data_IF_094031972754
#
_entry.id   IF_094031972754
#
_cell.length_a   1.000
_cell.length_b   1.000
_cell.length_c   1.000
_cell.angle_alpha   90.00
_cell.angle_beta   90.00
_cell.angle_gamma   90.00
#
_symmetry.space_group_name_H-M   'P 1'
#
loop_
_entity.id
_entity.type
_entity.pdbx_description
1 polymer ?
#
# COMPACT_ATOMS: atom_id res chain seq x y z
N UNK A 1 -11.17 -13.09 -6.29
CA UNK A 1 -11.04 -12.23 -7.22
C UNK A 1 -9.74 -11.38 -6.71
N UNK A 2 -9.41 -10.73 -7.39
CA UNK A 2 -7.48 -9.75 -7.22
C UNK A 2 -7.80 -7.96 -7.63
N UNK A 3 -7.40 -7.72 -6.59
CA UNK A 3 -7.18 -6.52 -6.20
C UNK A 3 -5.69 -5.73 -6.72
N UNK A 4 -5.59 -5.11 -8.01
CA UNK A 4 -4.28 -4.50 -7.63
C UNK A 4 -3.86 -2.79 -8.01
N UNK A 5 -3.01 -2.43 -7.38
CA UNK A 5 -2.73 -0.90 -7.30
C UNK A 5 -1.04 -0.85 -7.50
N UNK A 6 -1.35 0.33 -8.51
CA UNK A 6 0.03 0.98 -8.73
C UNK A 6 0.49 1.93 -8.00
N UNK A 7 2.02 2.05 -7.48
CA UNK A 7 2.37 2.80 -6.83
C UNK A 7 3.71 3.42 -7.76
N UNK A 8 3.47 4.71 -8.05
CA UNK A 8 4.32 5.14 -8.26
C UNK A 8 5.10 6.48 -7.36
N UNK A 9 6.38 6.58 -6.93
CA UNK A 9 7.18 7.21 -6.16
C UNK A 9 8.22 8.14 -6.84
N UNK A 10 7.82 8.86 -7.36
CA UNK A 10 8.74 10.02 -7.75
C UNK A 10 10.06 10.19 -6.91
N UNK A 11 9.46 10.73 -6.12
CA UNK A 11 10.59 10.95 -4.92
C UNK A 11 11.97 10.13 -4.46
N UNK A 12 11.82 8.96 -4.97
CA UNK A 12 12.79 7.75 -4.74
C UNK A 12 13.28 7.41 -6.26
N UNK A 13 12.13 7.60 -6.59
CA UNK A 13 12.60 7.20 -8.69
C UNK A 13 11.74 5.50 -8.78
N UNK A 14 11.14 4.87 -7.82
CA UNK A 14 10.62 4.19 -8.01
C UNK A 14 8.98 3.55 -7.98
N UNK A 15 8.93 1.92 -9.00
CA UNK A 15 7.37 1.76 -9.26
C UNK A 15 7.68 0.34 -8.30
N UNK A 16 5.96 0.22 -7.96
CA UNK A 16 6.08 -0.90 -7.32
C UNK A 16 4.27 -1.27 -7.61
N UNK A 17 4.01 -2.30 -7.98
CA UNK A 17 2.75 -2.84 -8.52
C UNK A 17 2.52 -3.83 -7.19
N UNK A 18 1.22 -3.52 -6.56
CA UNK A 18 0.89 -4.24 -5.21
C UNK A 18 -0.45 -5.06 -6.04
N UNK A 19 -0.57 -6.48 -5.49
CA UNK A 19 -1.71 -7.24 -5.54
C UNK A 19 -1.77 -8.11 -4.49
N UNK A 20 -3.52 -8.21 -4.43
CA UNK A 20 -4.23 -8.47 -2.98
C UNK A 20 -4.88 -9.74 -3.90
N UNK A 21 -5.11 -10.78 -2.72
CA UNK A 21 -6.31 -12.19 -3.57
C UNK A 21 -6.95 -12.71 -2.16
N UNK A 22 -8.01 -12.56 -2.07
CA UNK A 22 -8.66 -13.32 -0.77
C UNK A 22 -8.39 -14.67 -1.21
N UNK A 23 -8.33 -15.90 -0.18
CA UNK A 23 -7.55 -16.99 -0.09
C UNK A 23 -8.35 -17.58 1.29
N UNK A 24 -10.03 -18.31 0.62
CA UNK A 24 -10.53 -18.48 2.39
C UNK A 24 -10.63 -17.38 3.21
N UNK A 25 -10.10 -16.55 4.36
CA UNK A 25 -9.85 -16.29 5.51
C UNK A 25 -8.97 -15.57 5.77
N UNK A 26 -8.40 -15.31 4.79
CA UNK A 26 -6.76 -14.53 4.28
C UNK A 26 -6.65 -13.78 3.24
N UNK A 27 -6.00 -12.88 2.91
CA UNK A 27 -5.32 -11.94 2.16
C UNK A 27 -4.09 -12.20 1.93
N UNK A 28 -3.48 -12.82 0.59
CA UNK A 28 -2.31 -12.77 -0.11
C UNK A 28 -1.75 -11.99 -0.50
N UNK A 29 -0.70 -11.23 -0.42
CA UNK A 29 0.15 -10.18 -0.81
C UNK A 29 1.14 -10.86 -1.29
N UNK A 30 0.90 -9.82 -2.72
CA UNK A 30 2.40 -10.15 -3.88
C UNK A 30 2.96 -8.30 -4.24
N UNK A 31 3.88 -8.20 -4.72
CA UNK A 31 4.99 -7.21 -5.02
C UNK A 31 5.48 -7.28 -5.97
N UNK A 32 5.45 -6.41 -7.44
CA UNK A 32 6.52 -6.30 -8.43
C UNK A 32 6.84 -4.89 -7.74
N UNK A 33 8.09 -4.87 -7.45
CA UNK A 33 9.19 -3.98 -7.44
C UNK A 33 10.61 -3.36 -8.03
N UNK A 34 10.43 -2.46 -8.03
CA UNK A 34 11.72 -1.46 -8.43
C UNK A 34 12.72 -1.39 -7.67
N UNK A 35 11.86 -1.29 -6.79
CA UNK A 35 13.18 -1.21 -5.37
C UNK A 35 13.15 -2.02 -3.90
N UNK A 36 14.68 -2.16 -3.29
CA UNK A 36 15.14 -3.39 -2.73
C UNK A 36 14.26 -3.39 -1.34
N UNK A 37 14.39 -2.04 -0.91
CA UNK A 37 13.92 -2.05 0.55
C UNK A 37 11.80 -2.70 0.56
N UNK A 38 11.44 -2.61 -0.99
CA UNK A 38 10.02 -2.66 -0.72
C UNK A 38 9.64 -4.45 -0.85
N UNK A 39 10.83 -4.59 -1.76
CA UNK A 39 11.39 -6.28 -1.89
C UNK A 39 10.66 -6.82 -0.48
N UNK A 40 12.35 -6.58 -0.24
CA UNK A 40 12.23 -7.22 1.27
C UNK A 40 10.96 -6.87 2.15
N UNK A 41 10.43 -6.22 2.08
CA UNK A 41 9.01 -5.65 2.25
C UNK A 41 7.70 -6.91 1.86
N UNK A 42 7.64 -7.00 0.99
CA UNK A 42 6.68 -8.03 0.44
C UNK A 42 7.48 -9.45 0.84
N UNK A 43 8.66 -9.54 0.92
CA UNK A 43 8.93 -10.99 1.25
C UNK A 43 8.91 -11.68 2.73
N UNK A 44 8.43 -10.27 3.33
CA UNK A 44 8.22 -10.56 4.81
C UNK A 44 6.88 -10.35 5.08
N UNK A 45 6.20 -10.14 3.91
CA UNK A 45 4.76 -10.24 4.09
C UNK A 45 3.96 -11.20 3.47
N UNK A 46 3.51 -12.43 4.04
CA UNK A 46 3.40 -13.22 3.06
C UNK A 46 1.30 -13.73 3.13
N UNK A 47 0.91 -13.56 3.78
CA UNK A 47 -0.48 -13.40 4.35
C UNK A 47 -1.25 -12.65 5.47
N UNK A 48 -2.24 -12.46 5.81
CA UNK A 48 -3.25 -11.95 6.22
C UNK A 48 -4.28 -12.06 6.75
N UNK A 49 -4.63 -12.27 8.09
CA UNK A 49 -5.56 -12.69 8.43
C UNK A 49 -6.83 -11.23 8.52
N UNK A 50 -8.29 -11.55 8.36
CA UNK A 50 -9.01 -10.50 7.98
C UNK A 50 -9.28 -9.75 9.23
N UNK A 51 -8.98 -10.65 10.31
CA UNK A 51 -9.07 -9.69 11.42
C UNK A 51 -7.80 -9.00 11.94
N UNK A 52 -7.07 -9.24 11.45
CA UNK A 52 -5.69 -8.51 11.27
C UNK A 52 -5.63 -7.21 10.88
N UNK A 53 -6.53 -7.09 9.82
CA UNK A 53 -6.52 -5.83 9.02
C UNK A 53 -6.81 -4.39 9.26
N UNK A 54 -8.25 -4.65 10.51
CA UNK A 54 -8.38 -3.97 11.46
C UNK A 54 -7.81 -3.75 12.57
N UNK A 55 -6.90 -4.06 12.87
CA UNK A 55 -5.81 -3.61 14.09
C UNK A 55 -5.70 -2.33 13.59
N UNK A 56 -5.54 -1.35 14.86
CA UNK A 56 -4.77 -0.40 15.19
C UNK A 56 -3.27 -0.46 14.23
N UNK A 57 -2.62 0.68 14.02
CA UNK A 57 -1.19 0.79 12.94
C UNK A 57 -0.15 0.55 13.93
N UNK A 58 0.12 0.58 14.92
CA UNK A 58 1.28 -0.01 16.00
C UNK A 58 0.92 -1.81 16.03
N UNK A 59 -0.43 -2.65 15.84
CA UNK A 59 -0.71 -3.78 15.66
C UNK A 59 -0.73 -4.58 14.07
N UNK A 60 -0.73 -3.51 13.44
CA UNK A 60 -1.25 -4.28 12.04
C UNK A 60 -0.05 -4.60 11.28
N UNK A 61 -0.21 -5.84 11.05
CA UNK A 61 0.92 -6.68 10.00
C UNK A 61 1.57 -6.02 9.18
N UNK A 62 0.41 -5.52 8.32
CA UNK A 62 1.61 -4.36 7.00
C UNK A 62 2.06 -3.21 7.81
N UNK A 63 1.56 -2.71 9.12
CA UNK A 63 3.09 -1.44 8.95
C UNK A 63 3.71 -2.01 10.18
N UNK A 64 3.97 -3.05 10.81
CA UNK A 64 4.81 -3.47 11.98
C UNK A 64 5.95 -4.25 10.78
N UNK A 65 5.88 -4.70 9.85
CA UNK A 65 6.88 -5.62 9.14
C UNK A 65 7.08 -4.23 8.07
N UNK A 66 6.50 -3.39 7.95
CA UNK A 66 7.37 -2.05 7.10
C UNK A 66 8.01 -1.27 7.85
N UNK A 67 7.86 -1.10 9.44
CA UNK A 67 8.26 -0.13 10.30
C UNK A 67 10.27 -0.72 10.39
N UNK A 68 10.76 -1.69 10.41
CA UNK A 68 11.87 -2.25 10.15
C UNK A 68 12.69 -2.22 8.21
N UNK A 69 11.68 -1.48 7.56
CA UNK A 69 12.35 -1.68 5.92
C UNK A 69 12.15 -0.74 5.67
N UNK A 70 11.20 0.26 5.91
CA UNK A 70 10.56 1.04 5.00
C UNK A 70 10.68 2.78 5.62
N UNK A 71 11.35 3.35 5.05
CA UNK A 71 10.67 4.94 5.68
C UNK A 71 9.33 5.38 5.96
N UNK A 72 9.21 6.44 6.90
CA UNK A 72 7.95 6.80 7.52
C UNK A 72 6.63 7.35 5.85
N UNK A 73 7.72 7.88 5.22
CA UNK A 73 7.26 8.81 4.11
C UNK A 73 6.88 7.79 3.06
N UNK A 74 7.26 5.62 3.04
CA UNK A 74 6.88 5.52 2.01
C UNK A 74 5.35 5.19 2.07
N UNK A 75 5.07 5.51 0.49
CA UNK A 75 3.67 4.80 0.60
C UNK A 75 2.79 3.50 0.37
N UNK A 76 4.06 2.88 -0.10
CA UNK A 76 3.41 0.96 -0.41
C UNK A 76 2.92 0.93 0.52
N UNK A 77 3.20 0.68 1.89
CA UNK A 77 2.40 -0.17 2.85
C UNK A 77 0.55 0.92 2.75
N UNK A 78 0.64 1.91 3.15
CA UNK A 78 -0.99 2.30 2.69
C UNK A 78 -1.92 2.01 1.67
N UNK A 79 -1.06 1.65 0.45
CA UNK A 79 -1.46 0.90 -0.70
C UNK A 79 -1.49 -0.25 -0.29
N UNK A 80 -1.01 -1.32 -0.01
CA UNK A 80 -0.85 -2.63 0.83
C UNK A 80 -2.46 -2.89 1.35
N UNK A 81 -2.52 -1.58 1.99
CA UNK A 81 -3.72 -1.89 3.19
C UNK A 81 -5.02 -1.21 2.30
N UNK A 82 -4.80 -0.92 1.49
CA UNK A 82 -6.11 0.01 0.56
C UNK A 82 -5.75 -1.52 -0.39
N UNK A 83 -5.18 -2.66 -0.80
CA UNK A 83 -5.86 -3.42 -1.67
C UNK A 83 -6.41 -4.47 -0.98
N UNK A 84 -5.67 -4.72 0.47
CA UNK A 84 -6.07 -5.82 1.45
C UNK A 84 -7.73 -5.45 1.97
N UNK A 85 -7.86 -4.03 2.26
CA UNK A 85 -9.18 -3.62 2.25
C UNK A 85 -9.93 -4.09 1.68
N UNK A 86 -9.94 -3.81 0.24
CA UNK A 86 -10.87 -3.73 -1.12
C UNK A 86 -11.12 -5.14 -1.28
N UNK A 87 -9.86 -5.98 -1.13
CA UNK A 87 -10.42 -7.79 -1.15
C UNK A 87 -11.47 -8.12 0.14
N UNK A 88 -11.00 -7.86 1.46
CA UNK A 88 -12.10 -8.18 2.76
C UNK A 88 -13.30 -7.41 2.35
N UNK A 89 -13.39 -6.38 1.59
CA UNK A 89 -14.51 -6.03 1.68
C UNK A 89 -15.06 -4.79 2.56
N UNK A 90 -13.70 -4.08 3.08
CA UNK A 90 -13.74 -3.02 3.94
C UNK A 90 -14.10 -1.64 2.83
N UNK A 91 -13.23 -1.77 1.45
CA UNK A 91 -13.34 -1.01 0.73
C UNK A 91 -14.45 -1.19 -0.35
N UNK A 92 -15.16 -0.85 -0.78
CA UNK A 92 -15.94 -1.14 -1.75
C UNK A 92 -14.97 -0.75 -3.37
N UNK A 93 -15.25 -1.39 -4.34
CA UNK A 93 -14.84 -1.20 -5.51
C UNK A 93 -15.15 -0.14 -6.17
N UNK A 94 -16.45 0.10 -6.00
CA UNK A 94 -17.42 1.17 -6.41
C UNK A 94 -16.38 2.94 -6.27
N UNK A 95 -15.79 2.73 -5.08
CA UNK A 95 -15.37 4.19 -4.73
C UNK A 95 -13.95 4.18 -5.28
N UNK A 96 -13.60 3.31 -5.46
CA UNK A 96 -11.64 3.46 -6.02
C UNK A 96 -12.38 3.59 -7.79
N UNK A 97 -13.10 2.51 -8.12
CA UNK A 97 -13.51 3.04 -9.38
C UNK A 97 -13.55 4.64 -9.81
N UNK A 98 -14.27 5.27 -9.24
CA UNK A 98 -14.63 6.92 -9.15
C UNK A 98 -13.53 8.03 -8.38
N UNK A 99 -12.74 7.03 -7.44
CA UNK A 99 -11.61 7.88 -6.69
C UNK A 99 -10.40 6.86 -6.68
N UNK A 100 -9.40 6.52 -7.82
CA UNK A 100 -8.72 5.44 -7.87
C UNK A 100 -7.65 6.08 -7.50
N UNK A 101 -6.63 6.80 -6.65
CA UNK A 101 -5.91 7.51 -5.87
C UNK A 101 -5.92 8.14 -4.99
N UNK A 102 -5.27 8.41 -4.15
CA UNK A 102 -5.06 9.10 -2.85
C UNK A 102 -3.62 9.24 -3.08
N UNK A 103 -3.20 10.87 -2.87
CA UNK A 103 -1.56 11.47 -2.84
C UNK A 103 -1.90 12.92 -2.37
N UNK A 104 -0.66 12.97 -1.94
CA UNK A 104 -0.58 14.41 -1.44
C UNK A 104 0.62 14.92 -2.42
N UNK A 105 0.25 16.54 -2.94
CA UNK A 105 0.93 17.22 -3.62
C UNK A 105 2.27 18.56 -2.60
N UNK A 106 3.23 18.49 -3.04
CA UNK A 106 3.71 20.18 -2.74
C UNK A 106 3.00 21.23 -3.58
N UNK A 107 2.48 21.68 -2.99
CA UNK A 107 2.10 23.11 -4.04
C UNK A 107 3.00 24.07 -3.92
N UNK A 108 4.42 23.94 -3.45
CA UNK A 108 5.43 24.96 -3.71
C UNK A 108 5.14 26.34 -3.02
N UNK A 109 5.73 27.50 -2.52
CA UNK A 109 5.64 28.74 -2.23
C UNK A 109 6.19 29.11 -3.66
N UNK A 110 5.30 29.64 -4.05
CA UNK A 110 5.42 30.57 -5.85
C UNK A 110 6.08 31.57 -5.02
N UNK A 111 7.25 31.44 -5.22
CA UNK A 111 8.54 32.46 -4.91
C UNK A 111 8.50 33.66 -6.37
N UNK A 112 6.96 34.41 -6.56
CA UNK A 112 7.16 35.43 -7.41
C UNK A 112 8.25 36.50 -7.11
N UNK A 113 9.12 36.23 -7.92
CA UNK A 113 10.24 37.78 -7.55
C UNK A 113 11.24 38.13 -9.18
N UNK A 114 9.97 39.08 -9.40
CA UNK A 114 10.35 40.38 -9.82
C UNK A 114 10.89 39.91 -11.80
#
# INVERSE_FOLDING_TARGET
>A
MTTTFSVNSPRCDQRTQIIAEKVGSAIKISLNTTCPRVKAYGESLCEIGINELAQPILKNPIYVVASSKLGPECVVPCAVVSAAWTEAGMVARSILNRFPSTCFTYEGSSSNKL
#
